data_IF_980559157999
#
_entry.id   IF_980559157999
#
_cell.length_a   1.000
_cell.length_b   1.000
_cell.length_c   1.000
_cell.angle_alpha   90.00
_cell.angle_beta   90.00
_cell.angle_gamma   90.00
#
_symmetry.space_group_name_H-M   'P 1'
#
loop_
_entity.id
_entity.type
_entity.pdbx_description
1 polymer ?
#
# COMPACT_ATOMS: atom_id res chain seq x y z
N UNK A 1 2.92 -17.22 7.82
CA UNK A 1 4.18 -16.87 7.61
C UNK A 1 5.07 -16.22 6.42
N UNK A 2 5.32 -15.29 6.58
CA UNK A 2 6.23 -14.62 5.38
C UNK A 2 7.47 -14.42 5.46
N UNK A 3 8.72 -15.32 4.34
CA UNK A 3 9.72 -14.95 4.59
C UNK A 3 10.49 -14.34 3.25
N UNK A 4 11.50 -13.78 3.13
CA UNK A 4 11.95 -13.01 2.33
C UNK A 4 13.49 -13.40 2.46
N UNK A 5 14.39 -12.75 1.33
CA UNK A 5 15.59 -13.07 1.47
C UNK A 5 16.27 -12.09 0.19
N UNK A 6 17.74 -11.46 0.37
CA UNK A 6 18.45 -11.04 -0.80
C UNK A 6 19.27 -11.82 -1.71
N UNK A 7 18.62 -11.49 -3.09
CA UNK A 7 19.44 -12.45 -4.31
C UNK A 7 20.00 -11.44 -4.99
N UNK A 8 21.42 -11.54 -5.55
CA UNK A 8 21.20 -10.86 -7.03
C UNK A 8 20.41 -11.17 -7.76
N UNK A 9 20.21 -9.73 -8.88
CA UNK A 9 19.74 -9.99 -9.91
C UNK A 9 19.85 -8.63 -10.75
N UNK A 10 21.01 -9.09 -11.59
CA UNK A 10 21.78 -8.42 -12.57
C UNK A 10 22.54 -7.16 -11.85
N UNK A 11 23.11 -8.10 -10.99
CA UNK A 11 24.21 -7.45 -9.80
C UNK A 11 23.69 -6.31 -9.32
N UNK A 12 22.60 -6.57 -8.51
CA UNK A 12 21.58 -5.39 -8.13
C UNK A 12 21.31 -6.51 -6.74
N UNK A 13 21.62 -5.98 -5.48
CA UNK A 13 20.69 -6.75 -4.35
C UNK A 13 19.55 -6.54 -4.46
N UNK A 14 18.64 -7.67 -4.45
CA UNK A 14 17.25 -7.40 -4.72
C UNK A 14 16.42 -8.80 -3.40
N UNK A 15 15.27 -7.64 -2.86
CA UNK A 15 14.48 -8.65 -2.16
C UNK A 15 13.73 -9.19 -2.60
N UNK A 16 13.56 -10.65 -2.49
CA UNK A 16 12.60 -12.03 -3.24
C UNK A 16 12.04 -12.21 -2.00
N UNK A 17 10.50 -12.68 -2.22
CA UNK A 17 9.99 -13.77 -1.93
C UNK A 17 10.53 -15.17 -1.53
N UNK A 18 10.95 -16.04 -0.61
CA UNK A 18 11.67 -17.18 -0.20
C UNK A 18 10.43 -18.21 -0.20
N UNK A 19 9.64 -17.54 0.79
CA UNK A 19 8.36 -18.61 0.56
C UNK A 19 6.75 -17.71 1.39
N UNK A 20 5.47 -17.76 1.11
CA UNK A 20 4.40 -17.36 1.91
C UNK A 20 3.72 -18.71 2.58
N UNK A 21 3.03 -18.46 3.43
CA UNK A 21 2.25 -19.97 4.01
C UNK A 21 0.90 -19.50 3.72
N UNK A 22 -0.26 -20.13 3.72
CA UNK A 22 -1.43 -20.03 3.13
C UNK A 22 -2.45 -19.45 3.74
N UNK A 23 -1.93 -19.47 4.98
CA UNK A 23 -2.77 -18.58 5.96
C UNK A 23 -1.75 -17.34 6.47
N UNK A 24 -0.67 -16.46 5.78
CA UNK A 24 -0.25 -15.33 5.84
C UNK A 24 -0.66 -14.51 5.68
N UNK A 25 -1.00 -13.34 6.80
CA UNK A 25 -0.96 -12.35 7.14
C UNK A 25 -0.65 -10.83 6.90
N UNK A 26 -1.47 -10.12 6.17
CA UNK A 26 -0.67 -8.97 5.99
C UNK A 26 -0.05 -8.32 7.16
N UNK A 27 -0.21 -8.17 8.72
CA UNK A 27 1.06 -8.49 9.65
C UNK A 27 2.21 -9.47 9.32
N UNK A 28 1.88 -10.47 8.73
CA UNK A 28 3.28 -11.29 8.73
C UNK A 28 4.14 -10.49 7.51
N UNK A 29 3.52 -10.06 6.10
CA UNK A 29 4.44 -9.14 5.14
C UNK A 29 4.69 -7.71 5.63
N UNK A 30 4.00 -7.36 6.99
CA UNK A 30 4.60 -6.15 7.17
C UNK A 30 5.91 -6.41 7.92
N UNK A 31 5.50 -7.40 9.12
CA UNK A 31 6.73 -7.64 9.70
C UNK A 31 8.15 -8.17 8.82
N UNK A 32 8.16 -8.77 7.80
CA UNK A 32 8.93 -9.68 7.02
C UNK A 32 9.70 -8.40 6.20
N UNK A 33 9.03 -7.35 5.69
CA UNK A 33 9.29 -6.01 5.24
C UNK A 33 10.39 -5.05 6.20
N UNK A 34 9.66 -5.08 7.26
CA UNK A 34 10.26 -4.51 8.31
C UNK A 34 11.98 -4.61 9.65
N UNK A 35 11.43 -6.14 8.79
CA UNK A 35 13.05 -6.13 9.77
C UNK A 35 13.64 -6.73 8.52
N UNK A 36 13.98 -6.56 7.24
CA UNK A 36 14.61 -5.83 5.98
C UNK A 36 14.95 -4.53 6.26
N UNK A 37 13.60 -3.95 6.88
CA UNK A 37 13.99 -1.92 6.69
C UNK A 37 15.00 -1.80 7.84
N UNK A 38 15.16 -2.52 8.92
CA UNK A 38 15.87 -2.07 10.14
C UNK A 38 16.89 -2.91 10.49
N UNK A 39 17.19 -3.70 8.96
CA UNK A 39 18.44 -4.23 8.50
C UNK A 39 19.73 -3.87 8.60
N UNK A 40 20.92 -3.21 9.24
CA UNK A 40 21.68 -2.40 8.25
C UNK A 40 22.75 -3.29 7.18
N UNK A 41 22.11 -4.41 7.07
CA UNK A 41 23.13 -5.06 6.10
C UNK A 41 22.30 -5.46 5.30
N UNK A 42 21.48 -4.59 4.67
CA UNK A 42 20.45 -4.56 3.05
C UNK A 42 20.69 -3.27 2.73
N UNK A 43 20.49 -3.33 1.21
CA UNK A 43 21.35 -2.90 0.05
C UNK A 43 19.78 -1.58 0.13
N UNK A 44 20.31 -0.76 0.09
CA UNK A 44 19.16 0.63 0.12
C UNK A 44 19.98 1.94 -0.77
N UNK A 45 19.64 2.06 -1.68
CA UNK A 45 20.17 2.67 -3.07
C UNK A 45 20.43 3.94 -2.68
N UNK A 46 19.09 4.65 -1.88
CA UNK A 46 18.53 6.36 -1.15
C UNK A 46 19.67 6.45 0.26
N UNK A 47 20.07 5.66 0.73
CA UNK A 47 20.86 5.84 1.66
C UNK A 47 22.48 6.26 1.52
N UNK A 48 23.12 7.55 2.16
CA UNK A 48 24.49 7.92 1.66
C UNK A 48 25.31 6.49 1.79
N UNK A 49 25.10 5.88 2.82
CA UNK A 49 26.29 4.47 3.04
C UNK A 49 25.77 3.47 2.19
N UNK A 50 24.72 3.69 1.46
CA UNK A 50 23.92 2.51 0.86
C UNK A 50 23.50 1.33 1.82
N UNK A 51 24.04 0.85 2.85
CA UNK A 51 23.68 0.21 3.69
C UNK A 51 23.09 0.83 5.50
N UNK A 52 22.18 0.27 5.93
CA UNK A 52 21.65 1.25 6.78
C UNK A 52 20.45 0.83 7.82
N UNK A 53 20.17 1.32 8.79
CA UNK A 53 18.61 1.36 9.23
C UNK A 53 17.95 2.41 8.48
N UNK A 54 16.83 2.04 7.95
CA UNK A 54 15.51 3.52 7.10
C UNK A 54 15.41 4.64 8.02
N UNK A 55 15.33 4.16 9.39
CA UNK A 55 14.36 5.20 9.78
C UNK A 55 15.48 6.44 10.35
N UNK A 56 15.08 7.42 9.94
CA UNK A 56 15.90 9.12 10.14
C UNK A 56 16.77 9.18 8.97
N UNK A 57 16.50 8.68 8.01
CA UNK A 57 17.46 9.02 6.72
C UNK A 57 16.70 9.90 6.13
N UNK A 58 17.93 10.81 5.46
CA UNK A 58 17.86 12.39 5.14
C UNK A 58 17.27 11.75 3.57
N UNK A 59 17.29 11.20 3.21
CA UNK A 59 16.86 10.83 1.80
C UNK A 59 15.57 10.12 1.85
N UNK A 60 14.83 10.28 2.62
CA UNK A 60 13.42 9.56 2.97
C UNK A 60 12.43 9.98 2.43
N UNK A 61 11.76 8.41 2.01
CA UNK A 61 10.37 8.53 1.26
C UNK A 61 9.05 9.83 1.68
N UNK A 62 9.26 10.13 2.47
CA UNK A 62 8.77 11.80 2.58
C UNK A 62 8.94 12.75 2.22
N UNK A 63 9.90 12.55 2.13
CA UNK A 63 10.43 14.13 1.26
C UNK A 63 10.03 13.74 0.19
N UNK A 64 9.83 12.79 -1.00
CA UNK A 64 10.09 12.43 -1.82
C UNK A 64 8.42 12.09 -2.77
N UNK A 65 8.23 11.33 -2.26
CA UNK A 65 6.89 10.64 -2.58
C UNK A 65 5.58 11.15 -1.67
N UNK A 66 4.42 11.04 -2.31
CA UNK A 66 2.89 11.47 -1.77
C UNK A 66 2.89 9.99 -1.30
N UNK A 67 1.92 9.85 -0.08
CA UNK A 67 1.80 9.19 1.24
C UNK A 67 0.50 9.07 0.98
N UNK A 68 -0.01 7.54 0.93
CA UNK A 68 -1.26 7.27 0.51
C UNK A 68 -1.73 6.28 1.70
N UNK A 69 -2.57 6.46 3.06
CA UNK A 69 -2.89 5.89 3.90
C UNK A 69 -4.32 4.92 3.84
N UNK A 70 -3.98 4.20 4.29
CA UNK A 70 -5.14 2.93 4.25
C UNK A 70 -5.75 3.10 5.58
N UNK A 71 -7.09 2.63 5.38
CA UNK A 71 -8.37 2.47 6.20
C UNK A 71 -7.63 2.18 7.47
N UNK A 72 -6.98 1.34 7.75
CA UNK A 72 -6.66 0.85 9.39
C UNK A 72 -5.85 1.88 9.68
N UNK A 73 -4.54 2.66 9.17
CA UNK A 73 -3.44 2.97 9.90
C UNK A 73 -4.35 4.73 9.91
N UNK A 74 -5.69 5.35 8.65
CA UNK A 74 -6.72 6.56 9.11
C UNK A 74 -7.28 6.57 10.45
N UNK A 75 -7.32 5.34 10.51
CA UNK A 75 -8.65 5.51 11.83
C UNK A 75 -7.39 4.93 13.04
N UNK A 76 -6.33 4.51 13.21
CA UNK A 76 -5.68 4.83 14.43
C UNK A 76 -4.71 6.19 14.67
N UNK A 77 -5.04 6.66 13.49
CA UNK A 77 -4.02 8.15 13.80
C UNK A 77 -4.87 8.94 13.87
N UNK A 78 -6.43 8.88 13.29
CA UNK A 78 -7.46 9.64 13.80
C UNK A 78 -7.70 9.93 14.96
N UNK A 79 -7.67 8.57 15.58
CA UNK A 79 -7.48 8.28 17.03
C UNK A 79 -6.70 8.79 17.88
N UNK A 80 -5.34 8.33 17.59
CA UNK A 80 -4.11 9.39 18.28
C UNK A 80 -4.44 10.96 18.35
N UNK A 81 -5.06 11.40 17.55
CA UNK A 81 -5.73 12.81 17.72
C UNK A 81 -6.83 13.10 18.26
N UNK A 82 -7.34 12.16 18.59
CA UNK A 82 -8.95 12.62 18.98
C UNK A 82 -9.73 13.46 18.03
N UNK A 83 -9.73 12.49 16.85
CA UNK A 83 -10.56 12.98 16.16
C UNK A 83 -11.58 11.95 15.32
N UNK A 84 -12.74 11.87 15.14
CA UNK A 84 -13.17 11.15 14.00
C UNK A 84 -12.54 11.02 12.63
N UNK A 85 -13.14 10.19 11.78
CA UNK A 85 -12.13 9.61 10.20
C UNK A 85 -12.49 10.89 9.93
N UNK A 86 -14.16 11.12 10.22
CA UNK A 86 -14.26 12.11 8.82
C UNK A 86 -13.63 13.46 9.14
N UNK A 87 -13.35 13.87 10.51
CA UNK A 87 -13.05 14.92 10.92
C UNK A 87 -11.27 15.10 10.40
N UNK A 88 -10.57 13.95 10.84
CA UNK A 88 -9.10 13.62 10.26
C UNK A 88 -8.80 13.58 8.68
N UNK A 89 -9.55 12.99 7.73
CA UNK A 89 -9.51 13.35 6.19
C UNK A 89 -10.44 14.63 6.04
N UNK A 90 -10.82 15.20 6.92
CA UNK A 90 -11.17 16.81 6.03
C UNK A 90 -9.83 17.61 6.20
N UNK A 91 -9.26 17.51 7.26
CA UNK A 91 -7.99 18.00 7.67
C UNK A 91 -6.42 17.85 7.08
N UNK A 92 -6.52 16.77 6.52
CA UNK A 92 -5.26 16.10 6.82
C UNK A 92 -4.96 15.30 5.07
N UNK A 93 -6.26 15.05 4.56
CA UNK A 93 -5.96 13.84 3.44
C UNK A 93 -6.97 15.10 1.67
N UNK A 94 -5.64 15.18 0.94
CA UNK A 94 -6.01 15.51 -0.21
C UNK A 94 -7.22 14.94 -0.97
N UNK A 95 -8.31 15.31 -1.80
CA UNK A 95 -9.49 14.75 -2.17
C UNK A 95 -10.02 15.19 -3.46
N UNK A 96 -8.70 15.60 -3.92
CA UNK A 96 -9.17 16.24 -5.60
C UNK A 96 -9.42 14.88 -5.97
N UNK A 97 -10.51 15.42 -7.27
CA UNK A 97 -11.46 14.21 -7.79
C UNK A 97 -10.70 13.30 -8.69
N UNK A 98 -9.80 13.88 -8.99
CA UNK A 98 -8.58 13.25 -10.26
C UNK A 98 -7.92 12.37 -9.63
N UNK A 99 -7.55 12.48 -8.29
CA UNK A 99 -6.66 10.99 -7.40
C UNK A 99 -7.20 9.69 -7.52
N UNK A 100 -6.65 8.68 -7.96
CA UNK A 100 -6.54 7.47 -7.57
C UNK A 100 -7.19 7.17 -5.89
N UNK A 101 -6.20 7.36 -5.29
CA UNK A 101 -6.16 7.25 -3.55
C UNK A 101 -6.17 8.55 -2.88
N UNK A 102 -6.59 8.40 -2.00
CA UNK A 102 -6.58 9.82 -1.02
C UNK A 102 -5.01 9.97 -0.90
N UNK A 103 -4.21 10.92 -0.75
CA UNK A 103 -3.34 11.20 -0.25
C UNK A 103 -2.89 12.15 1.03
N UNK A 104 -2.07 12.08 1.89
CA UNK A 104 -1.73 13.46 2.70
C UNK A 104 -1.83 14.45 2.48
N UNK A 105 -1.81 15.73 2.81
CA UNK A 105 -2.22 17.01 2.15
C UNK A 105 -0.84 17.96 2.71
N UNK A 106 0.23 17.73 1.66
CA UNK A 106 1.20 18.15 1.69
C UNK A 106 2.80 17.47 1.31
N UNK A 107 3.76 18.72 1.10
CA UNK A 107 4.77 17.95 0.66
C UNK A 107 6.33 18.82 1.40
N UNK A 108 6.89 18.63 2.14
CA UNK A 108 6.88 16.73 2.68
C UNK A 108 6.11 16.62 3.44
N UNK A 109 5.67 15.36 3.89
CA UNK A 109 4.42 14.63 4.38
C UNK A 109 4.47 15.18 5.53
N UNK A 110 3.63 15.68 6.30
CA UNK A 110 2.98 16.57 7.24
C UNK A 110 3.24 15.80 8.57
N UNK A 111 3.48 14.76 8.51
CA UNK A 111 4.08 14.04 9.81
C UNK A 111 5.58 14.12 10.22
N UNK A 112 6.36 14.08 8.95
CA UNK A 112 7.81 14.48 8.82
C UNK A 112 8.00 15.74 10.22
N UNK A 113 8.87 15.01 11.11
CA UNK A 113 9.51 16.56 11.90
C UNK A 113 10.81 15.90 12.30
N UNK A 114 12.52 16.82 12.00
CA UNK A 114 13.74 16.39 11.93
C UNK A 114 14.21 14.89 12.05
N UNK A 115 13.61 14.86 10.86
CA UNK A 115 13.60 13.52 9.28
C UNK A 115 13.30 12.08 10.46
N UNK A 116 12.08 12.12 10.75
CA UNK A 116 11.05 11.43 11.95
C UNK A 116 9.78 11.27 12.10
N UNK A 117 9.74 10.34 11.53
CA UNK A 117 7.91 10.47 11.82
C UNK A 117 7.62 10.32 12.89
N UNK A 118 6.35 11.30 13.07
CA UNK A 118 5.76 11.92 14.11
C UNK A 118 4.61 10.87 14.80
N UNK A 119 4.39 9.76 13.51
CA UNK A 119 2.90 8.71 13.81
C UNK A 119 3.78 7.50 13.46
N UNK A 120 5.16 6.72 13.54
CA UNK A 120 5.78 5.87 13.00
C UNK A 120 5.10 4.54 13.39
N UNK A 121 4.43 4.34 15.44
CA UNK A 121 3.58 3.11 15.11
C UNK A 121 2.29 3.28 14.66
N UNK A 122 1.93 4.35 13.74
CA UNK A 122 0.43 3.95 12.81
C UNK A 122 1.15 4.62 11.98
N UNK A 123 2.25 4.75 11.24
CA UNK A 123 2.12 4.62 9.82
C UNK A 123 1.29 4.14 8.90
N UNK A 124 0.92 4.24 7.67
CA UNK A 124 0.49 4.08 6.56
C UNK A 124 0.52 2.69 6.31
N UNK A 125 0.33 1.92 5.31
CA UNK A 125 0.59 0.72 5.27
C UNK A 125 1.72 0.82 4.06
N UNK A 126 1.77 1.79 3.47
CA UNK A 126 2.57 1.85 2.33
C UNK A 126 3.88 2.21 2.64
N UNK A 127 3.86 2.83 3.61
CA UNK A 127 5.46 3.16 4.35
C UNK A 127 5.80 2.29 5.18
N UNK A 128 5.14 1.07 5.81
CA UNK A 128 5.65 -0.27 5.99
C UNK A 128 5.91 -1.17 5.04
N UNK A 129 5.60 -1.18 4.05
CA UNK A 129 5.50 -1.91 3.27
C UNK A 129 6.48 -1.72 2.14
N UNK A 130 6.95 -0.48 1.96
CA UNK A 130 8.36 0.39 1.27
C UNK A 130 8.90 0.51 1.70
N UNK A 131 10.55 -0.41 1.03
CA UNK A 131 11.83 -0.30 1.34
C UNK A 131 12.71 0.44 0.08
N UNK A 132 13.19 1.24 -0.15
CA UNK A 132 13.97 1.52 -1.51
C UNK A 132 14.96 0.39 -1.92
N UNK A 133 15.02 -0.29 -1.52
CA UNK A 133 15.76 -1.93 -2.12
C UNK A 133 14.91 -2.33 -3.05
N UNK A 134 14.94 -2.96 -4.12
CA UNK A 134 15.01 -3.31 -4.88
C UNK A 134 14.27 -4.52 -4.66
N UNK A 135 12.90 -4.74 -5.59
CA UNK A 135 12.31 -5.99 -4.87
C UNK A 135 12.03 -7.10 -6.48
N UNK A 136 11.88 -8.53 -6.33
CA UNK A 136 11.47 -8.96 -7.13
C UNK A 136 9.93 -8.41 -7.94
N UNK A 137 9.40 -8.68 -8.61
CA UNK A 137 8.23 -8.65 -9.79
C UNK A 137 6.87 -9.11 -8.29
N UNK A 138 7.40 -10.78 -8.25
CA UNK A 138 6.27 -11.20 -7.15
C UNK A 138 5.96 -10.48 -5.85
N UNK A 139 7.24 -10.43 -5.27
CA UNK A 139 7.38 -9.08 -3.76
C UNK A 139 6.37 -7.94 -4.04
N UNK A 140 6.80 -7.46 -5.51
CA UNK A 140 6.45 -6.22 -5.79
C UNK A 140 4.64 -5.84 -5.69
N UNK A 141 3.70 -7.10 -6.58
CA UNK A 141 3.16 -7.54 -6.97
C UNK A 141 2.31 -7.97 -5.56
N UNK A 142 2.96 -8.55 -4.84
CA UNK A 142 1.96 -8.68 -3.50
C UNK A 142 1.78 -7.03 -2.53
N UNK A 143 3.03 -6.82 -2.54
CA UNK A 143 3.07 -5.60 -1.53
C UNK A 143 2.12 -4.72 -2.50
N UNK A 144 2.33 -4.42 -3.57
CA UNK A 144 1.29 -3.99 -4.42
C UNK A 144 -0.26 -3.92 -4.26
N UNK A 145 -0.55 -4.83 -3.75
CA UNK A 145 -2.08 -5.63 -4.03
C UNK A 145 -3.07 -5.35 -2.48
N UNK A 146 -1.69 -5.29 -1.58
CA UNK A 146 -1.76 -5.37 -0.15
C UNK A 146 -2.12 -3.88 -0.23
N UNK A 147 -1.27 -3.13 -0.36
CA UNK A 147 -1.45 -1.12 -0.94
C UNK A 147 -3.18 -0.43 -1.09
N UNK A 148 -2.99 -1.47 -2.31
CA UNK A 148 -4.06 -1.20 -2.80
C UNK A 148 -5.69 -1.33 -2.45
N UNK A 149 -5.36 -2.65 -1.77
CA UNK A 149 -7.05 -3.41 -1.12
C UNK A 149 -6.81 -1.81 0.10
N UNK A 150 -5.93 -2.12 1.01
CA UNK A 150 -5.74 -0.82 2.11
C UNK A 150 -6.39 0.82 1.62
N UNK A 151 -5.78 1.22 0.85
CA UNK A 151 -6.08 2.33 0.76
C UNK A 151 -7.11 2.80 0.10
N UNK A 152 -8.03 1.93 -0.81
CA UNK A 152 -9.17 1.54 -1.49
C UNK A 152 -10.52 1.39 -0.59
N UNK A 153 -9.93 0.79 0.58
CA UNK A 153 -10.81 0.73 2.09
C UNK A 153 -11.32 2.25 2.53
N UNK A 154 -9.75 2.50 2.24
CA UNK A 154 -10.31 3.69 2.92
C UNK A 154 -11.56 4.76 2.06
N UNK A 155 -11.31 5.30 1.00
CA UNK A 155 -11.75 5.39 -0.35
C UNK A 155 -13.65 4.90 0.23
N UNK A 156 -13.64 3.89 0.24
CA UNK A 156 -15.35 3.15 0.25
C UNK A 156 -15.69 3.65 1.33
N UNK A 157 -15.00 3.80 2.80
CA UNK A 157 -15.76 3.92 3.96
C UNK A 157 -15.86 5.01 3.62
N UNK A 158 -15.07 6.18 3.47
CA UNK A 158 -15.24 7.67 3.29
C UNK A 158 -16.62 7.85 2.36
N UNK A 159 -16.76 7.33 1.25
CA UNK A 159 -17.87 7.21 0.43
C UNK A 159 -19.09 7.33 0.77
N UNK A 160 -19.22 6.49 2.18
CA UNK A 160 -20.58 6.47 2.97
C UNK A 160 -20.66 7.42 3.52
N UNK A 161 -19.81 8.49 4.32
CA UNK A 161 -20.08 9.39 4.55
C UNK A 161 -20.61 11.04 3.63
N UNK A 162 -20.44 10.67 2.59
CA UNK A 162 -20.82 11.79 1.45
C UNK A 162 -19.77 12.64 1.34
N UNK A 163 -18.24 12.69 1.59
CA UNK A 163 -17.01 13.43 1.68
C UNK A 163 -16.41 13.47 0.33
N UNK A 164 -16.56 12.01 -0.08
CA UNK A 164 -16.29 12.26 -1.58
C UNK A 164 -16.66 12.36 -2.80
N UNK A 165 -16.10 12.58 -3.95
CA UNK A 165 -16.77 12.73 -5.36
C UNK A 165 -17.02 11.62 -5.69
N UNK A 166 -18.38 11.63 -6.63
CA UNK A 166 -18.45 10.56 -7.21
C UNK A 166 -17.75 9.84 -8.01
N UNK A 167 -16.73 10.63 -8.23
CA UNK A 167 -15.68 9.60 -9.22
C UNK A 167 -15.13 8.91 -8.91
N UNK A 168 -14.86 8.89 -7.21
CA UNK A 168 -14.60 7.62 -6.77
C UNK A 168 -15.01 6.26 -6.75
N UNK A 169 -16.30 6.45 -6.77
CA UNK A 169 -17.31 5.44 -6.69
C UNK A 169 -16.50 4.23 -7.76
N UNK A 170 -17.19 2.73 -7.43
CA UNK A 170 -17.16 1.65 -8.16
C UNK A 170 -17.28 1.57 -9.49
N UNK A 171 -18.93 2.48 -9.73
CA UNK A 171 -19.69 2.61 -10.70
C UNK A 171 -19.20 3.55 -11.78
N UNK A 172 -18.23 4.86 -11.39
CA UNK A 172 -17.92 5.55 -12.04
C UNK A 172 -16.44 5.28 -12.88
N UNK A 173 -15.92 4.55 -11.46
CA UNK A 173 -14.37 4.22 -12.21
C UNK A 173 -14.32 3.04 -13.29
N UNK A 174 -15.40 1.72 -12.96
CA UNK A 174 -15.82 1.10 -14.16
C UNK A 174 -16.02 1.70 -15.39
N UNK A 175 -16.86 2.57 -15.62
CA UNK A 175 -17.59 3.22 -16.26
C UNK A 175 -16.47 3.73 -17.24
N UNK A 176 -15.17 4.91 -16.48
CA UNK A 176 -13.90 4.89 -17.26
C UNK A 176 -13.17 4.14 -17.93
N UNK A 177 -12.95 2.88 -16.75
CA UNK A 177 -12.23 1.90 -17.72
C UNK A 177 -12.69 1.53 -18.83
N UNK A 178 -14.08 1.41 -18.90
CA UNK A 178 -14.68 0.64 -20.04
C UNK A 178 -14.49 1.84 -21.51
N UNK A 179 -14.30 2.73 -21.05
CA UNK A 179 -14.22 4.20 -21.52
C UNK A 179 -12.58 3.94 -22.45
N UNK A 180 -12.03 3.70 -21.53
CA UNK A 180 -10.41 3.53 -22.16
C UNK A 180 -10.20 1.76 -22.95
N UNK A 181 -10.89 1.28 -22.74
CA UNK A 181 -10.82 -0.02 -23.37
C UNK A 181 -11.42 0.77 -24.84
N UNK A 182 -13.07 0.92 -24.57
CA UNK A 182 -13.73 1.32 -26.06
C UNK A 182 -12.71 2.50 -27.06
N UNK A 183 -11.89 3.36 -26.27
CA UNK A 183 -10.91 4.46 -27.05
C UNK A 183 -9.61 3.45 -27.27
N UNK A 184 -9.33 2.35 -27.35
CA UNK A 184 -8.23 1.46 -27.42
C UNK A 184 -7.01 1.90 -26.85
N UNK A 185 -7.08 2.91 -25.38
CA UNK A 185 -5.95 3.31 -25.07
C UNK A 185 -5.37 2.06 -24.00
N UNK A 186 -6.03 1.26 -23.42
CA UNK A 186 -5.91 -0.03 -23.44
C UNK A 186 -6.26 -1.26 -23.80
N UNK A 187 -5.85 -2.45 -23.67
CA UNK A 187 -6.09 -4.06 -24.40
C UNK A 187 -7.09 -4.73 -23.79
N UNK A 188 -7.82 -5.34 -24.12
CA UNK A 188 -8.35 -6.17 -23.65
C UNK A 188 -8.39 -7.64 -21.93
N UNK A 189 -7.12 -7.62 -22.29
CA UNK A 189 -6.56 -8.46 -21.28
C UNK A 189 -5.83 -7.58 -20.16
N UNK A 190 -5.46 -6.58 -20.57
CA UNK A 190 -5.40 -5.19 -19.18
C UNK A 190 -6.73 -5.05 -18.86
N UNK A 191 -7.79 -4.49 -19.40
CA UNK A 191 -9.00 -4.88 -18.82
C UNK A 191 -9.59 -5.46 -17.98
N UNK A 192 -9.59 -6.19 -18.12
CA UNK A 192 -10.12 -7.36 -17.29
C UNK A 192 -9.36 -8.00 -16.28
N UNK A 193 -7.70 -7.63 -16.62
CA UNK A 193 -7.14 -8.03 -14.79
C UNK A 193 -7.12 -6.45 -14.08
N UNK A 194 -7.33 -4.76 -14.60
CA UNK A 194 -7.87 -3.92 -13.84
C UNK A 194 -9.30 -3.82 -13.58
N UNK A 195 -10.35 -4.53 -14.06
CA UNK A 195 -11.41 -4.70 -13.95
C UNK A 195 -11.85 -5.71 -12.86
N UNK A 196 -10.97 -6.29 -12.68
CA UNK A 196 -10.88 -7.94 -11.38
C UNK A 196 -10.69 -6.97 -10.02
N UNK A 197 -9.47 -6.49 -10.41
CA UNK A 197 -8.84 -5.66 -10.13
C UNK A 197 -9.34 -4.49 -8.80
N UNK A 198 -10.40 -3.87 -9.63
CA UNK A 198 -11.27 -3.25 -8.67
C UNK A 198 -12.63 -3.44 -8.45
N UNK A 199 -12.87 -4.81 -8.82
CA UNK A 199 -14.21 -5.42 -7.92
C UNK A 199 -13.66 -6.02 -6.87
N UNK A 200 -12.30 -6.66 -6.59
CA UNK A 200 -11.72 -7.07 -4.96
C UNK A 200 -11.68 -5.80 -4.09
N UNK A 201 -11.34 -4.56 -4.89
CA UNK A 201 -10.97 -3.12 -4.20
C UNK A 201 -12.52 -2.85 -3.63
N UNK A 202 -13.16 -2.91 -4.19
CA UNK A 202 -14.65 -2.33 -4.00
C UNK A 202 -15.83 -3.28 -3.55
N UNK A 203 -15.29 -4.25 -3.96
CA UNK A 203 -16.56 -5.42 -3.33
C UNK A 203 -16.53 -6.69 -2.32
N UNK A 204 -14.76 -6.96 -2.31
CA UNK A 204 -14.19 -8.14 -1.70
C UNK A 204 -13.17 -7.69 -0.72
N UNK A 205 -13.17 -6.58 -0.68
CA UNK A 205 -12.14 -5.54 0.43
C UNK A 205 -11.90 -6.02 1.69
N UNK A 206 -10.84 -7.26 1.67
CA UNK A 206 -11.11 -7.59 3.71
C UNK A 206 -10.77 -6.44 4.31
N UNK A 207 -10.00 -5.38 4.31
CA UNK A 207 -9.97 -4.33 5.29
C UNK A 207 -10.73 -3.65 5.65
N UNK A 208 -12.35 -3.57 4.89
CA UNK A 208 -13.52 -3.09 5.34
C UNK A 208 -14.57 -3.99 6.44
N UNK A 209 -13.71 -4.96 6.57
CA UNK A 209 -14.16 -6.09 7.78
C UNK A 209 -13.43 -5.64 8.78
N UNK A 210 -12.38 -5.64 8.90
CA UNK A 210 -10.93 -5.86 9.85
C UNK A 210 -10.20 -4.61 10.64
N UNK A 211 -9.89 -4.41 11.61
CA UNK A 211 -9.68 -3.54 12.13
C UNK A 211 -8.05 -3.72 12.35
N UNK A 212 -7.30 -4.65 12.45
CA UNK A 212 -6.28 -5.08 12.34
C UNK A 212 -5.16 -6.28 10.97
N UNK A 213 -3.80 -5.67 11.10
CA UNK A 213 -3.87 -6.07 9.49
C UNK A 213 -3.25 -7.97 9.96
N UNK A 214 -3.62 -8.32 11.55
CA UNK A 214 -3.18 -9.77 11.52
C UNK A 214 -4.32 -10.25 11.52
N UNK A 215 -5.84 -10.09 11.09
CA UNK A 215 -6.74 -10.70 10.61
C UNK A 215 -6.91 -10.58 9.38
N UNK A 216 -6.35 -9.88 8.36
CA UNK A 216 -6.21 -10.21 6.73
C UNK A 216 -5.37 -10.71 6.25
N UNK A 217 -5.81 -11.99 5.48
CA UNK A 217 -4.85 -12.93 5.21
C UNK A 217 -4.75 -12.52 3.45
N UNK A 218 -3.56 -12.46 2.92
CA UNK A 218 -2.72 -12.13 2.02
C UNK A 218 -3.69 -12.75 0.93
N UNK A 219 -3.94 -14.09 0.77
CA UNK A 219 -4.83 -14.40 -0.14
C UNK A 219 -6.08 -13.64 -0.66
N UNK A 220 -6.76 -13.19 0.68
CA UNK A 220 -7.66 -12.05 0.00
C UNK A 220 -7.75 -10.84 -0.63
N UNK A 221 -6.25 -10.70 -0.80
CA UNK A 221 -5.74 -8.85 -1.11
C UNK A 221 -5.44 -9.44 -2.45
N UNK A 222 -5.47 -10.36 -3.30
CA UNK A 222 -4.86 -11.00 -4.49
C UNK A 222 -5.89 -11.64 -5.27
N UNK A 223 -5.59 -11.55 -6.82
CA UNK A 223 -6.01 -12.27 -7.70
C UNK A 223 -5.56 -13.82 -7.51
N UNK A 224 -6.79 -14.76 -7.34
CA UNK A 224 -6.59 -16.44 -7.05
C UNK A 224 -5.30 -16.99 -7.58
N UNK A 225 -4.85 -16.75 -8.91
CA UNK A 225 -4.29 -17.61 -9.90
C UNK A 225 -2.45 -16.67 -9.54
N UNK A 226 -2.52 -15.84 -9.16
CA UNK A 226 -1.41 -15.09 -8.41
C UNK A 226 -1.04 -15.32 -6.99
N UNK A 227 -2.00 -15.43 -6.39
CA UNK A 227 -2.16 -16.23 -5.01
C UNK A 227 -1.72 -17.94 -4.98
N UNK A 228 -2.05 -18.60 -5.78
CA UNK A 228 -1.69 -19.75 -6.14
C UNK A 228 -0.47 -20.16 -6.74
N UNK A 229 0.27 -19.12 -7.52
CA UNK A 229 1.57 -18.84 -7.92
C UNK A 229 2.59 -19.04 -7.28
N UNK A 230 2.10 -18.17 -6.34
CA UNK A 230 3.32 -17.59 -5.00
C UNK A 230 3.50 -19.25 -3.85
N UNK A 231 2.56 -19.97 -3.70
CA UNK A 231 2.18 -20.90 -2.70
C UNK A 231 3.07 -22.35 -3.44
N UNK A 232 3.37 -22.16 -4.52
CA UNK A 232 3.84 -23.32 -5.33
C UNK A 232 5.69 -22.73 -5.52
N UNK A 233 6.51 -21.91 -5.04
CA UNK A 233 7.43 -21.59 -4.69
C UNK A 233 8.38 -22.24 -3.78
#
# INVERSE_FOLDING_TARGET
MVRLYIREDEGVPTLDLLSVSQDATVQDLIDALQEATDDPTVYKPQLKPRYGICAGCVDNCCRQYEIYPDLISANKIAQAKNLSLKDYTKKHLDRDKDLYFLKFSGKPCPHLKDNLCTIYPFRPIICRLFLCTPMTDDLENLRASVSYMGESALIVELLKTGLLAPTYTYKHRLKNLKKDLSTKYIKPDVYTLRAQQLYLMYKKNPFLKEKSYENIYLKDCCPTAFWEALLDR
#
